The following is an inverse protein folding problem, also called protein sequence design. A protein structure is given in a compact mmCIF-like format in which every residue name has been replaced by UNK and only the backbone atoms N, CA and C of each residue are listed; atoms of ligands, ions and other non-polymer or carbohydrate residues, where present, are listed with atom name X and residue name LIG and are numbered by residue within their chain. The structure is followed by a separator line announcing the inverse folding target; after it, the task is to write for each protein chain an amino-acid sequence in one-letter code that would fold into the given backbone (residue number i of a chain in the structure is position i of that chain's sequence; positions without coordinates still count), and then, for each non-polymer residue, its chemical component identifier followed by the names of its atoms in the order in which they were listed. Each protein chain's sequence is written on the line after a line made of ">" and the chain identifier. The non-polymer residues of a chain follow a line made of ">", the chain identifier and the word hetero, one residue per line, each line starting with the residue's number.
data_IF_143568934932
#
_entry.id   IF_143568934932
#
_cell.length_a   1.000
_cell.length_b   1.000
_cell.length_c   1.000
_cell.angle_alpha   90.00
_cell.angle_beta   90.00
_cell.angle_gamma   90.00
#
_symmetry.space_group_name_H-M   'P 1'
#
loop_
_entity.id
_entity.type
_entity.pdbx_description
1 polymer ?
#
# COMPACT_ATOMS: atom_id res chain seq x y z
N UNK A 1 9.49 9.36 8.63
CA UNK A 1 8.95 8.25 8.46
C UNK A 1 9.02 7.26 7.36
N UNK A 2 9.43 6.15 7.95
CA UNK A 2 9.38 5.00 6.55
C UNK A 2 8.31 4.27 6.37
N UNK A 3 7.53 4.58 5.11
CA UNK A 3 6.54 3.69 4.71
C UNK A 3 7.40 2.43 3.53
N UNK A 4 6.50 0.97 4.19
CA UNK A 4 7.31 -0.02 3.11
C UNK A 4 6.02 0.06 2.27
N UNK A 5 6.62 -0.48 1.06
CA UNK A 5 5.32 -0.72 0.03
C UNK A 5 5.58 -1.65 -0.66
N UNK A 6 5.06 -2.88 -0.28
CA UNK A 6 5.21 -4.45 -1.08
C UNK A 6 4.22 -4.57 -2.49
N UNK A 7 4.80 -5.10 -3.06
CA UNK A 7 4.13 -5.35 -4.73
C UNK A 7 4.56 -6.88 -4.81
N UNK A 8 3.91 -7.14 -5.89
CA UNK A 8 4.29 -8.66 -6.83
C UNK A 8 3.66 -8.97 -8.01
N UNK A 9 4.21 -8.46 -8.86
CA UNK A 9 3.76 -8.70 -10.70
C UNK A 9 3.64 -7.46 -11.30
N UNK A 10 3.99 -7.11 -12.67
CA UNK A 10 4.10 -6.02 -12.93
C UNK A 10 3.22 -4.96 -12.75
N UNK A 11 1.67 -5.36 -12.61
CA UNK A 11 1.02 -3.91 -12.83
C UNK A 11 0.98 -3.96 -11.12
N UNK A 12 0.95 -4.58 -10.07
CA UNK A 12 1.55 -4.30 -8.74
C UNK A 12 3.30 -3.09 -8.18
N UNK A 13 3.50 -3.52 -9.41
CA UNK A 13 5.28 -2.87 -9.49
C UNK A 13 4.58 -1.37 -9.85
N UNK A 14 3.81 -1.25 -10.90
CA UNK A 14 3.71 0.09 -11.43
C UNK A 14 2.69 0.94 -10.38
N UNK A 15 1.51 0.20 -9.67
CA UNK A 15 1.19 0.70 -8.46
C UNK A 15 2.03 1.21 -7.36
N UNK A 16 2.77 0.55 -7.31
CA UNK A 16 3.76 0.80 -6.50
C UNK A 16 4.66 2.19 -6.56
N UNK A 17 5.22 1.83 -7.54
CA UNK A 17 6.01 2.95 -8.44
C UNK A 17 5.42 4.47 -8.30
N UNK A 18 3.96 4.25 -8.52
CA UNK A 18 2.97 5.44 -8.44
C UNK A 18 3.10 6.11 -7.02
N UNK A 19 2.74 5.44 -5.58
CA UNK A 19 2.82 5.37 -4.69
C UNK A 19 4.12 6.29 -3.73
N UNK A 20 5.21 5.58 -4.49
CA UNK A 20 6.05 6.45 -3.94
C UNK A 20 6.71 7.34 -4.46
N UNK A 21 6.28 7.69 -5.93
CA UNK A 21 6.74 9.08 -6.38
C UNK A 21 5.80 10.04 -5.82
N UNK A 22 4.43 10.04 -5.34
CA UNK A 22 3.36 10.98 -5.16
C UNK A 22 3.13 11.03 -3.55
N UNK A 23 3.53 10.18 -2.59
CA UNK A 23 3.13 10.34 -1.04
C UNK A 23 4.03 11.19 -0.74
N UNK A 24 5.46 11.31 -1.12
CA UNK A 24 6.31 12.47 -0.84
C UNK A 24 6.07 13.84 -1.33
N UNK A 25 5.11 14.14 -2.18
CA UNK A 25 5.18 15.19 -2.58
C UNK A 25 3.46 15.52 -2.12
N UNK A 26 2.87 15.00 -1.34
CA UNK A 26 1.65 15.30 -0.49
C UNK A 26 2.25 15.32 1.23
N UNK A 27 2.64 14.35 1.51
CA UNK A 27 3.52 14.12 2.91
C UNK A 27 5.05 14.34 2.73
N UNK A 28 5.65 14.92 3.23
CA UNK A 28 6.88 15.56 2.61
C UNK A 28 8.41 14.66 3.68
N UNK A 29 7.54 14.50 5.05
CA UNK A 29 8.39 14.09 5.62
C UNK A 29 8.16 12.35 5.92
N UNK A 30 7.48 12.06 4.91
CA UNK A 30 7.80 10.60 4.38
C UNK A 30 8.51 9.62 3.36
N UNK A 31 8.85 9.00 4.06
CA UNK A 31 10.25 8.37 3.04
C UNK A 31 10.12 6.48 2.60
N UNK A 32 9.24 6.76 1.67
CA UNK A 32 8.61 5.16 0.65
C UNK A 32 9.79 4.83 0.17
N UNK A 33 9.60 3.33 0.88
CA UNK A 33 10.89 2.49 0.01
C UNK A 33 10.01 1.29 -0.15
N UNK A 34 10.81 0.31 -1.52
CA UNK A 34 10.08 -0.95 -1.46
C UNK A 34 10.70 -1.83 -0.91
N UNK A 35 9.68 -2.58 -0.74
CA UNK A 35 10.67 -4.17 -0.15
C UNK A 35 11.54 -4.44 -0.69
N UNK A 36 12.89 -4.98 0.31
CA UNK A 36 14.06 -5.34 -0.78
C UNK A 36 13.72 -7.01 -1.24
N UNK A 37 13.63 -7.08 -2.41
CA UNK A 37 14.03 -8.10 -3.46
C UNK A 37 12.66 -9.04 -3.30
N UNK A 38 12.81 -9.91 -4.20
CA UNK A 38 12.37 -11.21 -4.36
C UNK A 38 11.54 -11.74 -3.96
N UNK A 39 10.11 -11.06 -3.47
CA UNK A 39 9.38 -11.44 -2.46
C UNK A 39 8.47 -12.83 -3.10
N UNK A 40 8.97 -12.84 -4.52
CA UNK A 40 8.23 -14.04 -5.31
C UNK A 40 8.71 -15.18 -5.18
N UNK A 41 9.93 -15.35 -4.62
CA UNK A 41 11.17 -16.76 -4.39
C UNK A 41 10.59 -17.29 -3.52
N UNK A 42 9.60 -17.44 -2.44
CA UNK A 42 10.12 -18.10 -1.32
C UNK A 42 9.27 -18.54 -0.11
N UNK A 43 9.80 -19.22 0.59
CA UNK A 43 9.19 -19.66 2.13
C UNK A 43 8.99 -18.40 2.93
N UNK A 44 10.42 -17.74 2.58
CA UNK A 44 10.68 -16.46 3.90
C UNK A 44 9.59 -15.25 3.60
N UNK A 45 9.27 -15.48 2.74
CA UNK A 45 8.20 -13.91 2.31
C UNK A 45 7.69 -13.62 3.55
N UNK A 46 7.02 -14.49 4.09
CA UNK A 46 5.93 -13.95 5.18
C UNK A 46 6.81 -13.33 6.45
N UNK A 47 8.36 -13.84 6.48
CA UNK A 47 9.15 -13.42 8.22
C UNK A 47 9.52 -12.00 7.59
N UNK A 48 10.24 -12.20 6.17
CA UNK A 48 10.52 -10.75 5.85
C UNK A 48 10.15 -9.27 5.80
N UNK A 49 8.45 -10.01 5.17
CA UNK A 49 7.41 -8.45 5.03
C UNK A 49 7.37 -8.48 6.79
N UNK A 50 6.54 -9.35 7.47
CA UNK A 50 6.97 -9.05 8.93
C UNK A 50 7.42 -8.07 9.41
N UNK A 51 8.92 -8.56 9.21
CA UNK A 51 10.29 -7.98 10.31
C UNK A 51 10.66 -6.72 9.11
N UNK A 52 9.95 -6.22 8.12
CA UNK A 52 10.18 -5.11 7.42
C UNK A 52 8.88 -4.31 8.31
N UNK A 53 7.38 -4.83 8.29
CA UNK A 53 6.67 -3.81 8.63
C UNK A 53 6.94 -3.63 9.77
N UNK A 54 7.68 -4.15 10.94
CA UNK A 54 7.81 -3.97 12.15
C UNK A 54 8.94 -2.73 12.14
N UNK A 55 9.89 -2.75 11.58
CA UNK A 55 10.78 -2.13 11.64
C UNK A 55 10.22 -0.60 10.72
N UNK A 56 9.13 -0.59 9.45
CA UNK A 56 8.66 0.30 8.91
C UNK A 56 7.46 1.39 10.05
N UNK A 57 7.23 2.27 9.82
CA UNK A 57 5.85 2.88 10.30
C UNK A 57 4.82 2.78 9.88
N UNK A 58 4.57 2.29 8.55
CA UNK A 58 3.65 2.28 8.06
C UNK A 58 3.48 1.32 6.87
N UNK A 59 2.96 -0.04 6.24
CA UNK A 59 2.90 -0.43 5.34
C UNK A 59 1.69 -0.80 4.19
N UNK A 60 1.87 -0.54 2.78
CA UNK A 60 1.23 -0.11 1.72
C UNK A 60 0.82 -1.58 1.37
N UNK A 61 -0.09 -2.64 0.92
CA UNK A 61 0.16 -3.79 -0.06
C UNK A 61 -0.48 -3.27 -1.22
N UNK A 62 0.18 -3.82 -2.41
CA UNK A 62 -0.38 -2.85 -3.88
C UNK A 62 -1.21 -4.42 -4.03
N UNK A 63 -2.40 -4.08 -4.44
CA UNK A 63 -3.39 -5.97 -4.25
C UNK A 63 -3.72 -5.32 -5.89
N UNK A 64 -3.55 -6.68 -6.47
CA UNK A 64 -4.63 -6.37 -8.16
C UNK A 64 -4.95 -7.67 -7.99
N UNK A 65 -5.73 -8.04 -9.32
CA UNK A 65 -6.41 -9.36 -9.34
C UNK A 65 -5.35 -10.43 -9.70
N UNK A 66 -4.15 -10.34 -10.60
CA UNK A 66 -3.49 -11.14 -10.60
C UNK A 66 -2.44 -11.74 -9.23
N UNK A 67 -2.46 -10.98 -8.23
CA UNK A 67 -1.87 -11.65 -7.76
C UNK A 67 -2.60 -11.30 -6.15
N UNK A 68 -3.82 -11.26 -6.58
CA UNK A 68 -5.03 -11.82 -5.11
C UNK A 68 -4.60 -13.20 -4.86
N UNK A 69 -4.67 -14.01 -5.71
CA UNK A 69 -4.50 -15.55 -5.31
C UNK A 69 -2.61 -16.18 -5.27
N UNK A 70 -1.83 -15.35 -5.73
CA UNK A 70 -0.43 -15.62 -5.15
C UNK A 70 0.34 -15.92 -3.88
N UNK A 71 1.03 -16.46 -3.60
CA UNK A 71 1.80 -16.89 -1.90
C UNK A 71 2.45 -15.74 -1.14
N UNK A 72 2.08 -14.57 -2.16
CA UNK A 72 2.33 -12.87 -1.72
C UNK A 72 1.49 -12.56 -0.65
N UNK A 73 0.17 -13.20 -0.98
CA UNK A 73 -1.17 -12.66 0.34
C UNK A 73 -1.19 -14.08 1.12
N UNK A 74 -0.81 -14.90 0.46
CA UNK A 74 -1.06 -16.50 1.41
C UNK A 74 -0.03 -16.35 2.59
N UNK A 75 0.83 -15.49 3.50
CA UNK A 75 1.36 -15.73 4.38
C UNK A 75 0.57 -15.84 5.70
N UNK A 76 0.97 -16.10 6.63
CA UNK A 76 -0.18 -16.64 7.76
C UNK A 76 -0.70 -15.48 7.99
N UNK A 77 -2.34 -15.31 8.43
CA UNK A 77 -2.75 -14.15 8.80
C UNK A 77 -2.36 -14.19 10.55
N UNK A 78 -2.01 -15.42 11.08
CA UNK A 78 -1.88 -15.11 12.56
C UNK A 78 -0.20 -14.66 12.75
N UNK A 79 0.74 -15.06 11.94
CA UNK A 79 1.64 -14.18 12.03
C UNK A 79 1.79 -13.10 12.05
N UNK A 80 1.15 -12.54 11.13
CA UNK A 80 1.24 -11.31 10.49
C UNK A 80 0.32 -10.23 11.36
N UNK A 81 -0.86 -10.41 12.00
CA UNK A 81 -1.88 -9.76 13.01
C UNK A 81 -1.22 -9.93 14.36
N UNK A 82 -0.34 -10.76 14.86
CA UNK A 82 0.42 -10.75 15.70
C UNK A 82 1.37 -9.71 16.17
N UNK A 83 2.31 -9.60 15.20
CA UNK A 83 3.13 -8.76 14.93
C UNK A 83 3.38 -7.83 14.49
N UNK A 84 2.17 -6.77 14.15
CA UNK A 84 2.13 -5.78 13.28
C UNK A 84 0.20 -5.13 14.03
N UNK A 85 0.67 -3.62 14.49
CA UNK A 85 -1.24 -3.32 14.51
C UNK A 85 -2.00 -3.14 13.02
N UNK A 86 -3.24 -3.64 12.92
CA UNK A 86 -3.66 -3.64 11.99
C UNK A 86 -4.02 -1.99 11.57
N UNK A 87 -3.75 -1.04 12.53
CA UNK A 87 -3.79 0.63 11.87
C UNK A 87 -2.34 1.20 10.91
N UNK A 88 -1.41 0.05 11.14
CA UNK A 88 -0.24 0.41 10.35
C UNK A 88 0.10 -0.33 9.15
N UNK A 89 -1.13 -0.88 8.70
CA UNK A 89 -1.22 -1.75 7.23
C UNK A 89 -2.18 -1.65 6.61
N UNK A 90 -1.87 -1.09 5.19
CA UNK A 90 -3.39 -0.80 4.25
C UNK A 90 -3.45 -1.56 3.10
N UNK A 91 -3.38 -2.66 2.66
CA UNK A 91 -3.91 -3.18 1.29
C UNK A 91 -4.10 -2.29 0.56
N UNK A 92 -3.90 -1.60 -0.18
CA UNK A 92 -4.37 -1.03 -1.63
C UNK A 92 -4.48 -1.71 -2.62
N UNK A 93 -5.91 -1.58 -3.22
CA UNK A 93 -6.74 -2.14 -3.96
C UNK A 93 -6.44 -1.71 -5.25
N UNK A 94 -6.04 -2.29 -6.77
CA UNK A 94 -6.31 -1.73 -8.34
C UNK A 94 -6.92 -2.50 -8.98
N UNK A 95 -8.23 -1.94 -9.52
CA UNK A 95 -9.05 -2.79 -10.35
C UNK A 95 -9.36 -4.27 -10.05
N UNK A 96 -9.56 -4.03 -8.44
CA UNK A 96 -10.60 -4.86 -7.43
C UNK A 96 -11.13 -4.19 -6.12
N UNK A 97 -12.66 -4.96 -6.36
CA UNK A 97 -13.34 -4.00 -5.09
C UNK A 97 -13.06 -4.74 -3.75
N UNK A 98 -13.00 -4.82 -2.25
CA UNK A 98 -13.38 -5.65 -1.80
C UNK A 98 -13.99 -6.65 -1.44
N UNK A 99 -15.22 -6.56 -1.97
CA UNK A 99 -16.17 -7.70 -2.01
C UNK A 99 -15.50 -9.00 -3.09
N UNK A 100 -14.17 -8.49 -3.83
CA UNK A 100 -13.76 -9.92 -4.62
C UNK A 100 -13.17 -10.54 -3.78
N UNK A 101 -13.06 -10.19 -2.82
CA UNK A 101 -11.76 -10.77 -1.83
C UNK A 101 -12.81 -11.61 -0.90
N UNK A 102 -12.35 -12.72 -0.83
CA UNK A 102 -12.81 -13.83 -0.22
C UNK A 102 -11.67 -14.76 0.58
N UNK A 103 -11.66 -15.39 1.85
CA UNK A 103 -11.06 -16.27 2.47
C UNK A 103 -9.17 -15.43 2.44
N UNK A 104 -8.79 -14.11 2.37
CA UNK A 104 -7.65 -13.68 2.55
C UNK A 104 -7.06 -13.28 3.79
N UNK A 105 -6.11 -13.25 4.12
CA UNK A 105 -5.39 -12.84 5.95
C UNK A 105 -5.68 -10.98 5.40
N UNK A 106 -5.69 -10.52 3.81
CA UNK A 106 -5.54 -9.04 3.91
C UNK A 106 -7.24 -8.90 4.31
N UNK A 107 -8.29 -9.33 4.22
CA UNK A 107 -9.55 -9.21 4.90
C UNK A 107 -9.61 -8.38 6.16
N UNK A 108 -8.60 -9.10 7.22
CA UNK A 108 -8.31 -8.11 8.57
C UNK A 108 -7.82 -6.94 8.48
N UNK A 109 -7.09 -6.21 7.67
CA UNK A 109 -6.87 -5.20 7.45
C UNK A 109 -7.81 -4.22 6.54
N UNK A 110 -8.30 -2.58 6.99
CA UNK A 110 -9.15 -2.23 6.54
C UNK A 110 -7.76 -1.61 4.64
N UNK A 111 -8.88 -1.39 4.04
CA UNK A 111 -8.18 -1.49 2.47
C UNK A 111 -8.86 -0.26 1.99
N UNK A 112 -8.07 0.01 0.81
CA UNK A 112 -8.29 0.99 0.36
C UNK A 112 -8.18 1.00 -1.04
N UNK A 113 -9.51 1.19 -1.54
CA UNK A 113 -9.02 1.42 -2.94
C UNK A 113 -9.01 2.61 -4.09
N UNK A 114 -8.59 2.51 -5.13
CA UNK A 114 -7.71 3.45 -6.29
C UNK A 114 -8.92 4.75 -6.25
N UNK A 115 -9.84 5.12 -5.27
CA UNK A 115 -10.71 6.46 -5.46
C UNK A 115 -10.01 7.38 -4.48
N UNK A 116 -10.68 8.61 -5.29
CA UNK A 116 -10.60 9.47 -4.62
C UNK A 116 -10.24 9.39 -2.65
N UNK A 117 -11.46 9.31 -2.57
CA UNK A 117 -11.91 9.21 -1.55
C UNK A 117 -10.88 7.97 -0.09
N UNK A 118 -10.58 6.99 -1.02
CA UNK A 118 -10.11 6.11 -0.57
C UNK A 118 -8.32 6.20 -0.34
N UNK A 119 -7.86 6.83 -1.36
CA UNK A 119 -6.72 7.18 -1.68
C UNK A 119 -6.00 8.72 -0.31
N UNK A 120 -7.33 9.45 -0.41
CA UNK A 120 -6.70 10.19 1.02
C UNK A 120 -7.12 9.69 2.35
N UNK A 121 -8.08 8.53 2.72
CA UNK A 121 -8.13 8.14 3.80
C UNK A 121 -7.20 7.02 4.26
N UNK A 122 -5.90 6.90 2.57
CA UNK A 122 -4.87 6.13 3.36
C UNK A 122 -3.83 7.49 3.50
N UNK A 123 -4.00 7.92 2.89
CA UNK A 123 -2.84 9.60 2.93
C UNK A 123 -3.17 9.88 4.63
N UNK A 124 -4.56 10.44 5.12
CA UNK A 124 -4.88 9.97 6.02
C UNK A 124 -4.04 9.22 7.15
N UNK A 125 -4.51 8.00 7.22
CA UNK A 125 -4.11 7.02 7.78
C UNK A 125 -2.13 7.02 7.79
N UNK A 126 -1.56 7.39 6.73
CA UNK A 126 0.11 7.85 7.16
C UNK A 126 0.01 9.13 7.38
N UNK A 127 -0.41 9.94 7.64
CA UNK A 127 -0.41 11.46 8.17
C UNK A 127 -0.71 10.92 9.46
N UNK A 128 -1.35 10.34 10.03
CA UNK A 128 -1.69 10.37 11.86
C UNK A 128 -0.89 8.96 12.29
N UNK A 129 0.15 8.56 11.66
CA UNK A 129 1.17 8.01 12.36
C UNK A 129 2.28 8.80 12.22
N UNK A 130 2.39 9.91 11.99
CA UNK A 130 3.60 10.86 11.92
C UNK A 130 3.85 11.68 13.12
N UNK A 131 3.10 11.14 14.12
CA UNK A 131 3.23 11.84 16.13
C UNK A 131 3.22 13.53 15.80
N UNK A 132 4.10 13.92 16.02
CA UNK A 132 4.58 15.61 15.60
C UNK A 132 4.89 16.21 14.67
N UNK A 133 5.09 15.48 13.86
CA UNK A 133 5.36 16.06 12.09
C UNK A 133 4.33 15.76 11.39
N UNK A 134 3.11 15.21 11.82
CA UNK A 134 2.15 14.82 11.19
C UNK A 134 1.27 16.65 10.59
N UNK A 135 0.76 16.65 9.62
CA UNK A 135 0.34 17.57 8.46
C UNK A 135 -0.82 17.97 9.49
N UNK A 136 -1.25 19.45 9.60
CA UNK A 136 -2.63 20.22 9.81
C UNK A 136 -3.87 19.44 8.57
N UNK A 137 -4.58 18.81 8.73
CA UNK A 137 -5.31 17.86 8.30
C UNK A 137 -5.88 19.32 7.17
N UNK A 138 -6.17 20.29 7.12
CA UNK A 138 -6.55 21.38 6.31
C UNK A 138 -5.54 21.47 4.96
N UNK A 139 -4.00 21.18 5.59
CA UNK A 139 -2.74 21.06 4.98
C UNK A 139 -2.97 20.52 3.94
N UNK A 140 -2.90 18.98 4.55
CA UNK A 140 -2.72 17.94 4.27
C UNK A 140 -4.15 17.50 3.02
N UNK A 141 -5.48 18.15 3.01
CA UNK A 141 -6.65 18.21 2.08
C UNK A 141 -6.09 18.78 0.84
N UNK A 142 -5.63 20.04 1.37
CA UNK A 142 -5.45 21.06 0.21
C UNK A 142 -4.48 20.44 -0.63
N UNK A 143 -2.91 19.98 0.42
CA UNK A 143 -2.00 19.15 -0.66
C UNK A 143 -2.57 18.17 -1.38
N UNK A 144 -3.60 17.22 -1.00
CA UNK A 144 -3.63 16.38 -1.62
C UNK A 144 -4.52 16.53 -2.70
N UNK A 145 -5.34 17.59 -2.78
CA UNK A 145 -6.70 18.15 -3.97
C UNK A 145 -5.56 18.80 -5.03
N UNK A 146 -4.37 19.53 -4.73
CA UNK A 146 -3.64 19.82 -5.71
C UNK A 146 -2.85 19.10 -6.64
N UNK A 147 -2.61 17.50 -5.91
CA UNK A 147 -1.60 16.22 -6.71
C UNK A 147 -2.86 15.29 -6.98
N UNK A 148 -3.95 15.69 -6.68
CA UNK A 148 -4.72 14.50 -7.09
C UNK A 148 -5.22 13.87 -8.15
N UNK A 149 -5.34 15.16 -9.22
CA UNK A 149 -5.20 14.73 -11.05
C UNK A 149 -4.34 14.39 -11.59
N UNK A 150 -3.06 14.73 -10.79
CA UNK A 150 -1.96 13.37 -11.31
C UNK A 150 -1.76 11.98 -10.97
N UNK A 151 -2.11 11.72 -9.81
CA UNK A 151 -1.77 10.62 -8.78
C UNK A 151 -3.32 10.28 -10.19
N UNK A 152 -4.38 10.30 -9.81
CA UNK A 152 -5.50 9.97 -10.49
C UNK A 152 -4.69 9.58 -12.31
N UNK A 153 -4.65 10.60 -12.96
CA UNK A 153 -4.13 9.61 -14.05
C UNK A 153 -3.09 8.82 -14.27
N UNK A 154 -2.11 9.03 -13.46
CA UNK A 154 -1.04 7.92 -12.96
C UNK A 154 -1.59 6.44 -12.36
N UNK A 155 -2.72 6.85 -11.48
CA UNK A 155 -3.29 5.32 -11.34
C UNK A 155 -4.21 4.82 -12.54
N UNK A 156 -4.80 5.66 -13.65
CA UNK A 156 -5.29 5.20 -14.58
C UNK A 156 -4.35 4.90 -15.84
N UNK A 157 -3.52 4.87 -15.82
CA UNK A 157 -1.99 4.56 -16.70
C UNK A 157 -1.81 3.19 -16.41
N UNK A 158 -1.70 3.07 -14.59
CA UNK A 158 -1.19 1.67 -14.21
C UNK A 158 -2.61 0.65 -14.67
N UNK A 159 -4.05 1.06 -14.66
CA UNK A 159 -4.91 0.45 -15.08
C UNK A 159 -5.20 -0.34 -16.68
N UNK A 160 -4.22 0.06 -17.61
CA UNK A 160 -4.17 0.09 -18.60
C UNK A 160 -3.19 -0.94 -19.10
N UNK A 161 -2.03 -0.97 -17.50
CA UNK A 161 -0.77 -2.30 -18.11
C UNK A 161 -1.14 -3.17 -18.37
N UNK A 162 -0.87 -4.66 -19.21
CA UNK A 162 -0.86 -5.66 -19.32
C UNK A 162 -0.05 -6.42 -18.98
N UNK A 163 -0.85 -7.34 -17.51
CA UNK A 163 0.26 -8.44 -16.43
C UNK A 163 0.60 -9.61 -17.60
N UNK A 164 2.09 -9.65 -17.66
CA UNK A 164 2.99 -10.60 -18.38
C UNK A 164 2.47 -11.56 -17.03
N UNK A 165 2.30 -13.27 -17.83
CA UNK A 165 2.07 -14.22 -16.80
C UNK A 165 3.62 -14.60 -16.71
#
# INVERSE_FOLDING_TARGET
>A
MKVFISWSGTKSQEVAKVLKQWIPCVIQSVEPYFSSADIDKGARWSTDIAKELQDASFGILCVTKDNLSSSWLNFEAGALSKSIEQSKVCPFLVDLKPSDIQNSPILQFQMASATKDDVFKLFKSINSNLGDSKLNEDVLSTTFDTFWPKIEEALKGVSSVTETS
#
